data_IF_509059306091
#
_entry.id   IF_509059306091
#
_cell.length_a   1.000
_cell.length_b   1.000
_cell.length_c   1.000
_cell.angle_alpha   90.00
_cell.angle_beta   90.00
_cell.angle_gamma   90.00
#
_symmetry.space_group_name_H-M   'P 1'
#
loop_
_entity.id
_entity.type
_entity.pdbx_description
1 polymer ?
#
# COMPACT_ATOMS: atom_id res chain seq x y z
N UNK A 1 -1.79 -19.08 3.71
CA UNK A 1 -1.78 -18.01 3.49
C UNK A 1 -2.94 -17.53 4.24
N UNK A 2 -1.99 -16.82 6.03
CA UNK A 2 -2.87 -16.52 7.11
C UNK A 2 -3.83 -15.30 6.51
N UNK A 3 -3.37 -14.40 5.67
CA UNK A 3 -4.37 -12.86 5.56
C UNK A 3 -4.07 -12.98 3.64
N UNK A 4 -4.91 -12.29 2.62
CA UNK A 4 -4.43 -11.82 1.63
C UNK A 4 -5.79 -11.12 1.02
N UNK A 5 -5.73 -10.29 -0.04
CA UNK A 5 -6.91 -9.79 -0.05
C UNK A 5 -6.25 -9.44 -2.07
N UNK A 6 -7.44 -9.46 -3.39
CA UNK A 6 -7.14 -9.44 -4.24
C UNK A 6 -7.90 -8.05 -5.11
N UNK A 7 -8.79 -7.43 -3.63
CA UNK A 7 -9.65 -6.39 -3.92
C UNK A 7 -10.94 -6.53 -4.45
N UNK A 8 -10.92 -7.39 -5.01
CA UNK A 8 -12.26 -7.62 -5.92
C UNK A 8 -13.52 -8.13 -5.08
N UNK A 9 -13.32 -7.97 -3.91
CA UNK A 9 -13.97 -7.86 -2.74
C UNK A 9 -14.65 -6.44 -2.25
N UNK A 10 -14.10 -5.56 -3.15
CA UNK A 10 -14.62 -3.68 -2.21
C UNK A 10 -13.42 -3.94 -1.32
N UNK A 11 -13.89 -2.92 -0.34
CA UNK A 11 -12.63 -1.86 0.32
C UNK A 11 -12.86 -2.85 1.80
N UNK A 12 -13.80 -3.66 2.33
CA UNK A 12 -13.90 -4.21 3.67
C UNK A 12 -13.63 -3.28 4.47
N UNK A 13 -12.63 -4.08 5.63
CA UNK A 13 -12.18 -3.41 6.58
C UNK A 13 -10.59 -2.72 6.24
N UNK A 14 -10.00 -2.69 4.77
CA UNK A 14 -8.98 -1.29 4.42
C UNK A 14 -9.51 -0.12 4.75
N UNK A 15 -8.62 0.28 5.84
CA UNK A 15 -8.51 1.67 5.68
C UNK A 15 -7.81 2.63 5.01
N UNK A 16 -8.13 3.93 4.69
CA UNK A 16 -7.21 5.34 4.32
C UNK A 16 -7.47 6.06 5.21
N UNK A 17 -6.60 7.13 4.77
CA UNK A 17 -6.76 8.72 5.41
C UNK A 17 -5.37 9.57 5.07
N UNK A 18 -5.38 10.91 5.46
CA UNK A 18 -4.42 11.51 5.10
C UNK A 18 -3.89 12.71 6.40
N UNK A 19 -2.86 12.59 6.33
CA UNK A 19 -2.05 13.35 7.66
C UNK A 19 -1.76 15.09 6.83
N UNK A 20 -1.46 14.70 5.43
CA UNK A 20 -0.94 15.79 4.42
C UNK A 20 -2.46 17.01 4.11
N UNK A 21 -1.96 17.36 2.53
CA UNK A 21 -3.02 18.36 2.27
C UNK A 21 -3.76 17.57 1.46
N UNK A 22 -4.83 18.03 1.98
CA UNK A 22 -6.67 17.61 0.79
C UNK A 22 -6.05 17.98 -0.94
N UNK A 23 -6.48 16.75 -1.32
CA UNK A 23 -6.07 16.50 -2.45
C UNK A 23 -5.35 15.30 -3.11
N UNK A 24 -5.38 14.44 -2.44
CA UNK A 24 -4.67 13.30 -2.36
C UNK A 24 -5.62 12.17 -1.53
N UNK A 25 -5.89 11.04 -2.06
CA UNK A 25 -6.21 9.81 -1.18
C UNK A 25 -5.91 8.39 -1.75
N UNK A 26 -6.25 7.53 -1.20
CA UNK A 26 -6.33 6.15 -1.79
C UNK A 26 -7.69 5.31 -1.41
N UNK A 27 -7.46 5.26 -3.94
CA UNK A 27 -9.23 4.62 -3.68
C UNK A 27 -9.08 3.24 -4.33
N UNK A 28 -10.39 2.75 -4.07
CA UNK A 28 -10.29 1.30 -4.53
C UNK A 28 -11.39 1.32 -5.94
N UNK A 29 -10.42 1.01 -6.93
CA UNK A 29 -10.90 0.56 -8.26
C UNK A 29 -10.44 0.01 -9.10
N UNK A 30 -10.92 0.34 -10.32
CA UNK A 30 -10.36 -0.11 -11.67
C UNK A 30 -8.94 0.67 -12.37
N UNK A 31 -7.45 1.15 -12.52
CA UNK A 31 -6.90 2.23 -12.81
C UNK A 31 -7.56 2.20 -14.05
N UNK A 32 -7.68 3.42 -14.48
CA UNK A 32 -8.22 4.70 -15.82
C UNK A 32 -7.50 5.64 -16.09
N UNK A 33 -6.95 6.52 -15.75
CA UNK A 33 -6.68 7.59 -16.36
C UNK A 33 -4.60 7.83 -15.95
N UNK A 34 -4.13 7.75 -14.97
CA UNK A 34 -2.78 7.37 -14.79
C UNK A 34 -2.45 6.21 -13.98
N UNK A 35 -1.19 6.12 -13.95
CA UNK A 35 -0.26 4.93 -13.91
C UNK A 35 -0.74 3.80 -14.71
N UNK A 36 -0.48 2.17 -13.98
CA UNK A 36 -1.25 0.93 -14.99
C UNK A 36 -2.16 0.75 -15.66
N UNK A 37 -2.63 0.51 -16.60
CA UNK A 37 -3.33 0.41 -17.64
C UNK A 37 -4.58 -0.94 -17.04
N UNK A 38 -4.04 -1.27 -15.97
CA UNK A 38 -5.02 -2.27 -15.02
C UNK A 38 -4.53 -2.62 -13.99
N UNK A 39 -5.40 -3.33 -12.92
CA UNK A 39 -4.89 -3.75 -11.88
C UNK A 39 -3.81 -4.93 -12.11
N UNK A 40 -3.37 -4.91 -11.04
CA UNK A 40 -2.20 -6.18 -11.21
C UNK A 40 -2.84 -7.84 -11.19
N UNK A 41 -4.01 -7.61 -10.27
CA UNK A 41 -4.82 -9.01 -10.34
C UNK A 41 -6.43 -8.51 -10.87
N UNK A 42 -6.52 -8.37 -11.70
CA UNK A 42 -7.99 -7.93 -12.76
C UNK A 42 -8.88 -8.29 -11.60
N UNK A 43 -9.95 -6.86 -11.38
CA UNK A 43 -10.27 -5.81 -12.09
C UNK A 43 -9.59 -4.59 -11.15
N UNK A 44 -10.02 -4.69 -9.85
CA UNK A 44 -8.87 -3.92 -8.98
C UNK A 44 -7.92 -3.52 -8.39
N UNK A 45 -7.50 -2.03 -7.99
CA UNK A 45 -6.75 -2.53 -6.90
C UNK A 45 -6.65 -0.61 -6.12
N UNK A 46 -6.17 -0.86 -5.04
CA UNK A 46 -5.99 0.42 -4.46
C UNK A 46 -4.68 1.36 -4.98
N UNK A 47 -5.31 2.89 -5.10
CA UNK A 47 -4.26 3.64 -6.11
C UNK A 47 -4.52 5.09 -5.59
N UNK A 48 -3.22 5.67 -5.14
CA UNK A 48 -3.59 7.26 -4.63
C UNK A 48 -4.06 7.98 -6.32
N UNK A 49 -5.23 8.42 -6.06
CA UNK A 49 -6.33 9.12 -7.00
C UNK A 49 -6.19 8.27 -8.93
N UNK A 50 -7.25 7.57 -8.51
CA UNK A 50 -7.34 6.55 -10.13
C UNK A 50 -7.53 7.10 -10.99
N UNK A 51 -8.10 8.22 -10.78
CA UNK A 51 -8.39 9.17 -11.91
C UNK A 51 -7.71 10.77 -12.24
N UNK A 52 -6.20 10.64 -11.87
CA UNK A 52 -5.40 11.95 -11.84
C UNK A 52 -4.45 11.79 -11.02
N UNK A 53 -3.23 12.35 -11.25
CA UNK A 53 -2.14 12.48 -10.07
C UNK A 53 -2.09 12.67 -8.85
N UNK A 54 -1.51 12.35 -8.30
CA UNK A 54 -0.97 12.71 -6.69
C UNK A 54 -0.77 14.55 -6.68
N UNK A 55 -1.60 14.90 -5.73
CA UNK A 55 -1.20 16.58 -5.59
C UNK A 55 -0.53 16.45 -4.56
N UNK A 56 0.17 17.89 -4.15
CA UNK A 56 0.70 18.40 -3.58
C UNK A 56 1.17 18.27 -1.85
N UNK A 57 2.10 18.14 -1.73
CA UNK A 57 2.16 17.79 0.24
C UNK A 57 1.48 16.98 0.43
N UNK A 58 1.03 15.99 -0.49
CA UNK A 58 0.18 14.51 0.13
C UNK A 58 1.45 13.96 0.69
N UNK A 59 0.39 13.44 2.05
CA UNK A 59 1.08 12.35 2.91
C UNK A 59 -0.70 11.38 3.60
N UNK A 60 -0.74 10.31 2.75
CA UNK A 60 -1.70 9.80 2.68
C UNK A 60 -1.57 8.25 3.19
N UNK A 61 -1.68 7.33 3.41
CA UNK A 61 -2.11 6.15 4.06
C UNK A 61 -2.86 4.75 3.65
N UNK A 62 -2.87 3.88 3.04
CA UNK A 62 -3.85 2.79 3.24
C UNK A 62 -3.19 1.50 4.45
N UNK A 63 -4.04 0.66 5.33
CA UNK A 63 -3.69 0.21 6.22
C UNK A 63 -4.85 -0.85 6.09
N UNK A 64 -4.18 -2.17 6.23
CA UNK A 64 -4.91 -3.26 6.34
C UNK A 64 -5.89 -3.50 7.17
N UNK A 65 -6.86 -4.42 7.28
CA UNK A 65 -7.35 -4.91 8.74
C UNK A 65 -6.42 -5.82 9.54
N UNK A 66 -6.55 -5.42 10.74
CA UNK A 66 -5.55 -6.14 12.05
C UNK A 66 -5.72 -7.98 11.47
N UNK A 67 -4.12 -8.23 11.35
CA UNK A 67 -3.81 -9.47 10.94
C UNK A 67 -3.31 -10.49 12.15
N UNK A 68 -3.69 -11.03 12.68
CA UNK A 68 -3.32 -12.25 13.86
C UNK A 68 -2.03 -13.14 13.45
N UNK A 69 -0.78 -12.58 13.76
CA UNK A 69 0.26 -13.07 13.34
C UNK A 69 0.80 -14.36 14.86
N UNK A 70 -0.35 -14.48 15.89
CA UNK A 70 0.06 -14.76 16.97
C UNK A 70 0.56 -16.83 16.70
N UNK A 71 -0.09 -16.83 15.94
CA UNK A 71 0.47 -18.34 16.01
C UNK A 71 1.27 -19.10 15.03
N UNK A 72 1.88 -17.91 14.11
CA UNK A 72 3.09 -17.64 12.80
C UNK A 72 4.44 -18.04 13.83
N UNK A 73 5.22 -18.84 13.88
CA UNK A 73 6.88 -18.71 13.81
C UNK A 73 7.57 -18.01 13.10
N UNK A 74 6.75 -17.47 11.93
CA UNK A 74 7.27 -16.35 11.36
C UNK A 74 6.40 -15.84 10.19
N UNK A 75 6.65 -14.56 9.25
CA UNK A 75 5.61 -14.45 8.33
C UNK A 75 6.32 -13.47 7.09
N UNK A 76 5.67 -13.40 6.12
CA UNK A 76 6.40 -12.94 5.00
C UNK A 76 5.50 -12.06 3.98
N UNK A 77 5.85 -10.90 3.76
CA UNK A 77 4.45 -9.69 3.17
C UNK A 77 4.86 -10.10 1.88
N UNK A 78 4.13 -10.23 1.05
CA UNK A 78 3.99 -10.66 -0.42
C UNK A 78 2.93 -9.61 -1.38
N UNK A 79 3.16 -8.42 -2.08
CA UNK A 79 2.11 -7.90 -2.87
C UNK A 79 2.92 -7.23 -4.08
N UNK A 80 1.56 -7.00 -5.08
CA UNK A 80 2.35 -5.97 -6.31
C UNK A 80 2.40 -4.78 -5.76
N UNK A 81 2.99 -3.78 -6.52
CA UNK A 81 3.07 -2.66 -6.85
C UNK A 81 3.39 -1.48 -7.68
N UNK A 82 2.74 -1.08 -8.03
CA UNK A 82 3.34 -0.13 -9.58
C UNK A 82 3.69 1.34 -8.81
N UNK A 83 4.40 1.72 -9.32
CA UNK A 83 5.06 3.64 -8.52
C UNK A 83 4.86 4.31 -9.90
N UNK A 84 4.99 5.75 -9.47
CA UNK A 84 5.40 6.85 -10.30
C UNK A 84 5.57 7.72 -9.56
N UNK A 85 6.77 7.70 -8.79
CA UNK A 85 7.05 9.22 -7.75
C UNK A 85 8.16 9.57 -7.77
N UNK A 86 7.66 10.99 -7.65
CA UNK A 86 9.30 11.58 -8.14
C UNK A 86 10.63 11.35 -7.50
N UNK A 87 11.23 10.92 -7.94
CA UNK A 87 12.77 10.38 -7.32
C UNK A 87 13.33 11.47 -6.79
N UNK A 88 13.81 11.60 -5.38
CA UNK A 88 14.72 11.99 -5.03
C UNK A 88 13.93 13.41 -3.99
N UNK A 89 12.54 12.94 -4.24
CA UNK A 89 11.79 14.37 -3.63
C UNK A 89 10.61 14.00 -2.75
N UNK A 90 9.70 12.88 -3.40
CA UNK A 90 8.62 12.46 -2.91
C UNK A 90 9.25 10.47 -2.50
N UNK A 91 8.34 10.00 -1.18
CA UNK A 91 8.62 8.52 -1.29
C UNK A 91 7.01 8.34 -0.27
N UNK A 92 7.13 6.62 -1.04
CA UNK A 92 5.97 5.77 0.02
C UNK A 92 7.22 4.85 0.88
N UNK A 93 6.60 4.14 1.90
CA UNK A 93 7.40 3.39 2.55
C UNK A 93 5.74 2.35 3.22
N UNK A 94 6.61 0.77 3.56
CA UNK A 94 6.12 -0.12 4.03
C UNK A 94 6.09 0.00 5.64
N UNK A 95 5.12 -0.11 6.25
CA UNK A 95 5.49 -0.22 7.47
C UNK A 95 4.41 -1.51 8.11
N UNK A 96 4.73 -2.07 9.33
CA UNK A 96 4.38 -2.60 10.14
C UNK A 96 3.89 -1.72 11.51
N UNK A 97 2.74 -1.58 11.82
CA UNK A 97 2.29 -1.47 13.03
C UNK A 97 1.45 -2.16 13.93
N UNK A 98 1.18 -1.83 15.05
CA UNK A 98 0.45 -2.83 16.18
C UNK A 98 -1.39 -2.11 16.29
N UNK A 99 -1.99 -3.47 15.86
CA UNK A 99 -3.31 -3.38 15.73
C UNK A 99 -3.97 -2.28 16.90
N UNK A 100 -3.38 -2.95 18.12
CA UNK A 100 -4.21 -2.37 19.29
C UNK A 100 -4.27 -0.41 19.11
N UNK A 101 -3.01 -0.07 18.29
CA UNK A 101 -2.84 1.82 18.96
C UNK A 101 -2.02 1.99 17.56
N UNK A 102 -1.81 1.54 16.95
CA UNK A 102 -1.17 1.84 15.85
C UNK A 102 0.42 2.52 15.44
N UNK A 103 1.15 2.00 16.56
CA UNK A 103 2.45 2.40 16.96
C UNK A 103 3.35 1.49 15.81
N UNK A 104 4.37 2.25 15.79
CA UNK A 104 5.56 1.75 14.54
C UNK A 104 6.10 0.39 15.09
N UNK A 105 6.07 -1.27 14.73
CA UNK A 105 6.86 -2.01 15.57
C UNK A 105 7.78 -2.65 14.05
N UNK A 106 7.79 -1.84 13.00
CA UNK A 106 8.71 -1.99 11.84
C UNK A 106 8.66 -1.25 10.73
N UNK A 107 10.13 -0.40 9.92
CA UNK A 107 9.88 -0.22 8.47
C UNK A 107 10.38 -1.36 7.75
N UNK A 108 9.41 -1.88 6.51
CA UNK A 108 9.97 -2.92 6.18
C UNK A 108 10.44 -2.47 4.12
N UNK A 109 10.32 -1.14 4.15
CA UNK A 109 10.39 -0.67 2.67
C UNK A 109 10.61 0.74 3.32
N UNK A 110 11.99 1.97 3.56
CA UNK A 110 11.77 2.98 3.71
C UNK A 110 11.79 4.05 2.94
N UNK A 111 12.01 3.88 1.18
CA UNK A 111 12.10 4.62 0.48
C UNK A 111 11.73 3.94 -1.00
N UNK A 112 10.41 4.46 -1.55
CA UNK A 112 9.76 4.10 -2.51
C UNK A 112 9.71 5.08 -3.37
N UNK A 113 10.69 5.17 -4.46
CA UNK A 113 10.36 6.05 -5.68
C UNK A 113 10.77 5.52 -6.48
N UNK A 114 10.65 6.89 -8.00
CA UNK A 114 10.70 6.77 -8.93
C UNK A 114 9.67 5.74 -9.60
N UNK A 115 9.76 5.97 -11.39
CA UNK A 115 8.77 4.99 -11.78
C UNK A 115 8.93 3.76 -12.32
N UNK A 116 7.84 2.83 -11.63
CA UNK A 116 8.37 1.49 -12.25
C UNK A 116 7.63 0.94 -13.78
N UNK A 117 8.50 0.24 -14.46
CA UNK A 117 7.95 -0.27 -16.21
C UNK A 117 6.66 -1.06 -16.48
N UNK A 118 6.17 -1.22 -14.80
CA UNK A 118 4.65 -1.64 -14.47
C UNK A 118 4.94 -2.67 -13.24
N UNK A 119 3.80 -3.36 -13.20
CA UNK A 119 3.70 -3.93 -11.93
C UNK A 119 4.66 -5.07 -11.43
N UNK A 120 5.45 -4.77 -10.21
CA UNK A 120 6.30 -5.20 -9.51
C UNK A 120 5.96 -5.93 -8.46
N UNK A 121 6.44 -7.27 -8.39
CA UNK A 121 6.35 -8.26 -6.87
C UNK A 121 7.26 -8.26 -6.15
N UNK A 122 6.79 -7.86 -5.08
CA UNK A 122 8.05 -7.42 -3.74
C UNK A 122 7.10 -8.46 -2.73
N UNK A 123 8.39 -8.97 -1.97
CA UNK A 123 8.38 -9.95 -0.83
C UNK A 123 9.08 -9.49 -0.37
N UNK A 124 8.37 -10.15 0.83
CA UNK A 124 9.48 -9.01 2.38
C UNK A 124 9.40 -10.28 3.28
N UNK A 125 10.21 -11.20 4.45
CA UNK A 125 10.14 -11.56 5.38
C UNK A 125 10.27 -10.56 6.49
N UNK A 126 8.80 -10.13 7.75
CA UNK A 126 8.26 -9.94 8.55
C UNK A 126 9.20 -9.84 9.80
N UNK A 127 9.81 -8.45 10.46
CA UNK A 127 10.62 -8.91 11.39
C UNK A 127 9.94 -9.63 12.65
N UNK A 128 10.16 -10.98 13.81
CA UNK A 128 10.43 -12.07 14.12
C UNK A 128 8.99 -11.11 15.69
N UNK A 129 9.51 -9.91 15.73
CA UNK A 129 9.09 -8.78 16.88
C UNK A 129 7.65 -7.81 16.25
N UNK A 130 7.10 -7.95 15.13
CA UNK A 130 6.45 -6.88 14.40
C UNK A 130 5.05 -8.01 13.95
#
# INVERSE_FOLDING_TARGET
MIFGDDFEGGQGEWGVGSDGQAGTVWELGTPSVVGPASAASPVNCFGTNLAANYGLDADVWLRSPAIDLTAAGAATLSYAQFRDIEQGFDFGMVRVLDAADDSELAVIEAIIDDVSAGWEKVSKALPAEA
#
